data_IF_760322576009
#
_entry.id   IF_760322576009
#
_cell.length_a   1.000
_cell.length_b   1.000
_cell.length_c   1.000
_cell.angle_alpha   90.00
_cell.angle_beta   90.00
_cell.angle_gamma   90.00
#
_symmetry.space_group_name_H-M   'P 1'
#
loop_
_entity.id
_entity.type
_entity.pdbx_description
1 polymer ?
#
# COMPACT_ATOMS: atom_id res chain seq x y z
N UNK A 1 11.84 11.95 -16.66
CA UNK A 1 11.44 10.50 -16.57
C UNK A 1 10.04 10.23 -17.03
N UNK A 2 9.55 9.89 -17.87
CA UNK A 2 8.12 9.95 -17.93
C UNK A 2 7.16 8.77 -17.05
N UNK A 3 6.75 9.30 -15.79
CA UNK A 3 6.03 8.48 -14.68
C UNK A 3 5.06 8.08 -14.86
N UNK A 4 4.43 7.68 -16.23
CA UNK A 4 2.97 7.38 -17.18
C UNK A 4 2.79 6.09 -17.26
N UNK A 5 3.82 5.26 -17.59
CA UNK A 5 4.14 3.84 -17.92
C UNK A 5 4.33 2.87 -16.57
N UNK A 6 4.91 3.08 -15.38
CA UNK A 6 4.52 2.35 -14.35
C UNK A 6 3.43 2.22 -13.28
N UNK A 7 2.28 3.07 -13.55
CA UNK A 7 1.08 2.89 -13.09
C UNK A 7 0.46 1.83 -12.82
N UNK A 8 1.18 0.27 -13.15
CA UNK A 8 -0.15 -0.39 -13.07
C UNK A 8 0.13 -1.19 -11.57
N UNK A 9 -0.82 -1.79 -11.56
CA UNK A 9 -1.32 -2.29 -10.21
C UNK A 9 -0.81 -3.66 -10.29
N UNK A 10 0.67 -3.58 -9.32
CA UNK A 10 1.10 -4.78 -9.06
C UNK A 10 0.91 -5.53 -7.93
N UNK A 11 -0.09 -7.27 -8.26
CA UNK A 11 -0.22 -7.73 -7.16
C UNK A 11 0.78 -8.33 -6.37
N UNK A 12 0.41 -8.33 -5.16
CA UNK A 12 1.54 -8.46 -3.80
C UNK A 12 0.93 -9.91 -3.51
N UNK A 13 2.12 -10.71 -3.65
CA UNK A 13 1.93 -12.26 -3.62
C UNK A 13 2.72 -12.74 -2.05
N UNK A 14 1.83 -13.41 -1.78
CA UNK A 14 2.54 -14.01 -0.19
C UNK A 14 2.58 -13.17 0.99
N UNK A 15 1.99 -12.42 0.88
CA UNK A 15 1.20 -11.31 1.99
C UNK A 15 0.90 -12.33 3.39
N UNK A 16 1.42 -12.19 4.57
CA UNK A 16 0.95 -12.58 5.45
C UNK A 16 -0.61 -12.50 5.99
N UNK A 17 -1.34 -13.65 6.34
CA UNK A 17 -2.95 -13.44 6.13
C UNK A 17 -3.16 -12.44 7.82
N UNK A 18 -2.42 -12.88 8.65
CA UNK A 18 -2.91 -11.72 9.66
C UNK A 18 -2.61 -10.14 9.43
N UNK A 19 -1.25 -9.85 8.29
CA UNK A 19 -0.49 -8.92 7.64
C UNK A 19 -2.13 -7.98 7.22
N UNK A 20 -2.49 -8.87 5.94
CA UNK A 20 -3.53 -8.24 5.12
C UNK A 20 -4.82 -8.06 6.03
N UNK A 21 -5.26 -8.86 6.99
CA UNK A 21 -6.32 -8.85 7.97
C UNK A 21 -5.95 -7.24 8.44
N UNK A 22 -5.26 -6.99 8.75
CA UNK A 22 -5.16 -5.69 9.47
C UNK A 22 -5.13 -4.91 8.96
N UNK A 23 -4.52 -5.09 7.97
CA UNK A 23 -4.38 -3.55 6.71
C UNK A 23 -5.62 -3.51 6.05
N UNK A 24 -6.61 -4.19 6.02
CA UNK A 24 -8.10 -4.52 5.52
C UNK A 24 -8.47 -3.71 6.37
N UNK A 25 -8.85 -3.74 7.77
CA UNK A 25 -9.10 -3.32 8.71
C UNK A 25 -9.12 -1.88 9.44
N UNK A 26 -8.23 -1.52 9.06
CA UNK A 26 -7.14 -0.18 8.95
C UNK A 26 -8.00 0.52 7.52
N UNK A 27 -8.07 -0.02 6.34
CA UNK A 27 -8.58 0.49 5.18
C UNK A 27 -10.23 0.82 5.26
N UNK A 28 -10.66 -0.05 5.85
CA UNK A 28 -12.13 0.21 6.14
C UNK A 28 -12.38 1.05 7.32
N UNK A 29 -11.66 1.07 8.21
CA UNK A 29 -12.35 2.17 9.25
C UNK A 29 -11.95 4.01 8.33
N UNK A 30 -11.20 4.25 7.81
CA UNK A 30 -10.79 4.67 7.12
C UNK A 30 -11.48 5.32 5.61
N UNK A 31 -12.60 4.22 5.05
CA UNK A 31 -13.25 4.42 4.46
C UNK A 31 -12.60 4.30 2.98
N UNK A 32 -11.63 3.56 2.99
CA UNK A 32 -11.26 3.53 1.69
C UNK A 32 -10.75 2.15 1.62
N UNK A 33 -10.46 2.23 -0.13
CA UNK A 33 -9.51 0.55 -0.53
C UNK A 33 -8.36 0.41 0.09
N UNK A 34 -8.30 -0.89 0.00
CA UNK A 34 -6.82 -1.70 0.77
C UNK A 34 -5.85 -1.26 0.15
N UNK A 35 -5.80 -1.72 -1.08
CA UNK A 35 -4.85 -1.47 -1.82
C UNK A 35 -4.14 0.20 -2.54
N UNK A 36 -5.19 0.96 -1.98
CA UNK A 36 -4.71 2.72 -1.52
C UNK A 36 -4.13 2.98 -0.50
N UNK A 37 -4.50 2.33 0.91
CA UNK A 37 -4.21 2.13 2.08
C UNK A 37 -2.39 1.56 2.13
N UNK A 38 -2.38 0.79 1.83
CA UNK A 38 -1.05 0.07 1.22
C UNK A 38 -0.11 0.62 0.86
N UNK A 39 -0.61 1.41 -0.63
CA UNK A 39 0.19 2.50 -1.21
C UNK A 39 0.55 3.65 -0.70
N UNK A 40 -0.18 4.19 0.40
CA UNK A 40 0.42 5.11 1.07
C UNK A 40 1.14 4.59 2.45
N UNK A 41 0.85 3.65 2.51
CA UNK A 41 1.72 3.02 4.01
C UNK A 41 3.28 2.75 3.60
N UNK A 42 3.81 2.02 2.14
CA UNK A 42 5.01 2.32 1.60
C UNK A 42 5.48 3.34 1.34
N UNK A 43 5.01 4.51 0.71
CA UNK A 43 5.00 5.99 0.40
C UNK A 43 5.72 6.60 1.57
N UNK A 44 4.74 6.53 2.79
CA UNK A 44 5.57 6.91 3.92
C UNK A 44 6.51 6.62 5.03
N UNK A 45 6.83 4.85 4.41
CA UNK A 45 8.09 4.19 4.78
C UNK A 45 8.75 4.64 3.97
N UNK A 46 9.02 4.51 2.85
CA UNK A 46 10.49 5.30 1.82
C UNK A 46 10.62 6.56 2.10
N UNK A 47 9.74 7.44 2.55
CA UNK A 47 10.11 9.13 2.84
C UNK A 47 10.61 9.04 3.95
N UNK A 48 10.18 8.10 5.05
CA UNK A 48 10.76 7.89 6.23
C UNK A 48 12.44 7.51 6.48
N UNK A 49 12.79 6.99 4.98
CA UNK A 49 14.62 6.25 5.02
C UNK A 49 14.83 7.22 4.13
N UNK A 50 14.30 8.59 3.97
CA UNK A 50 15.19 9.30 3.06
C UNK A 50 15.40 10.80 3.83
N UNK A 51 15.02 10.67 5.40
CA UNK A 51 15.43 11.50 6.47
C UNK A 51 16.75 10.79 7.41
#
# INVERSE_FOLDING_TARGET
MTEQEDNKPIPIRNMDRNVYREARLAAVKLGQLIGVWITEAIRQRLDREKD
#
